data_IF_293754929968
#
_entry.id   IF_293754929968
#
_cell.length_a   1.000
_cell.length_b   1.000
_cell.length_c   1.000
_cell.angle_alpha   90.00
_cell.angle_beta   90.00
_cell.angle_gamma   90.00
#
_symmetry.space_group_name_H-M   'P 1'
#
loop_
_entity.id
_entity.type
_entity.pdbx_description
1 polymer ?
#
# COMPACT_ATOMS: atom_id res chain seq x y z
N UNK A 1 -17.08 11.64 -5.05
CA UNK A 1 -17.08 12.04 -3.55
C UNK A 1 -15.73 10.80 -3.06
N UNK A 2 -15.48 9.71 -2.94
CA UNK A 2 -14.42 8.72 -2.53
C UNK A 2 -13.11 9.32 -3.71
N UNK A 3 -13.28 9.65 -4.69
CA UNK A 3 -11.74 10.43 -5.38
C UNK A 3 -11.49 11.39 -4.73
N UNK A 4 -12.09 11.54 -4.02
CA UNK A 4 -11.85 13.42 -3.27
C UNK A 4 -10.63 12.76 -2.25
N UNK A 5 -10.99 11.74 -1.41
CA UNK A 5 -10.61 10.65 -0.49
C UNK A 5 -9.09 10.11 -0.73
N UNK A 6 -9.58 9.88 -2.02
CA UNK A 6 -8.07 9.25 -2.68
C UNK A 6 -7.09 10.08 -2.66
N UNK A 7 -7.34 11.32 -3.04
CA UNK A 7 -6.73 12.56 -3.36
C UNK A 7 -5.70 13.12 -1.86
N UNK A 8 -6.80 12.93 -1.09
CA UNK A 8 -6.17 12.97 0.57
C UNK A 8 -5.20 11.98 1.05
N UNK A 9 -5.54 11.03 1.01
CA UNK A 9 -4.86 9.36 1.38
C UNK A 9 -3.59 9.25 0.29
N UNK A 10 -3.65 9.21 -1.04
CA UNK A 10 -2.47 9.71 -1.83
C UNK A 10 -1.52 10.60 -1.67
N UNK A 11 -2.09 11.90 -1.05
CA UNK A 11 -1.28 12.94 -0.55
C UNK A 11 -0.31 12.81 0.99
N UNK A 12 -1.42 11.76 1.65
CA UNK A 12 -0.20 11.75 2.77
C UNK A 12 0.54 10.41 2.38
N UNK A 13 0.02 9.45 1.48
CA UNK A 13 1.21 8.65 1.31
C UNK A 13 2.50 8.90 0.66
N UNK A 14 2.28 10.08 -0.02
CA UNK A 14 3.41 10.65 -0.68
C UNK A 14 4.54 10.72 0.13
N UNK A 15 4.35 11.15 1.05
CA UNK A 15 5.28 11.53 2.50
C UNK A 15 5.78 10.43 3.68
N UNK A 16 4.22 9.82 3.93
CA UNK A 16 4.62 8.41 5.09
C UNK A 16 4.53 7.40 4.80
N UNK A 17 4.87 7.01 3.23
CA UNK A 17 5.15 5.47 3.40
C UNK A 17 7.16 5.52 3.30
N UNK A 18 6.98 4.06 3.55
CA UNK A 18 8.80 3.71 3.45
C UNK A 18 9.69 4.16 2.24
N UNK A 19 8.59 4.40 0.72
CA UNK A 19 9.78 4.44 0.11
C UNK A 19 9.51 5.93 -0.67
N UNK A 20 9.34 6.72 0.20
CA UNK A 20 9.23 8.34 0.34
C UNK A 20 10.43 8.48 1.12
N UNK A 21 10.19 10.05 1.82
CA UNK A 21 11.11 10.91 2.65
C UNK A 21 11.29 10.31 3.74
N UNK A 22 10.38 9.52 4.30
CA UNK A 22 10.20 9.03 6.01
C UNK A 22 11.38 8.50 6.28
N UNK A 23 12.11 7.28 5.75
CA UNK A 23 13.42 6.97 6.27
C UNK A 23 14.60 7.87 6.54
N UNK A 24 14.45 8.99 5.35
CA UNK A 24 15.60 9.85 5.69
C UNK A 24 15.73 10.62 6.91
N UNK A 25 14.19 10.82 7.01
CA UNK A 25 13.58 12.09 7.98
C UNK A 25 13.69 11.46 9.35
N UNK A 26 13.58 10.18 9.17
CA UNK A 26 13.65 9.20 10.43
C UNK A 26 15.19 9.17 10.96
N UNK A 27 15.98 9.09 9.95
CA UNK A 27 17.64 8.52 10.35
C UNK A 27 17.81 10.33 10.77
N UNK A 28 17.35 11.25 10.03
CA UNK A 28 17.93 12.67 10.52
C UNK A 28 17.00 12.89 11.95
N UNK A 29 16.08 12.66 12.45
CA UNK A 29 15.67 12.81 13.95
C UNK A 29 16.59 11.76 14.79
N UNK A 30 16.93 9.95 14.16
CA UNK A 30 17.57 9.62 15.47
C UNK A 30 18.82 9.20 15.50
N UNK A 31 19.46 9.52 14.12
CA UNK A 31 20.78 9.38 14.23
C UNK A 31 21.70 7.66 14.31
N UNK A 32 20.18 6.76 14.18
CA UNK A 32 20.41 5.39 14.07
C UNK A 32 20.11 4.65 13.04
N UNK A 33 21.06 3.59 12.06
CA UNK A 33 21.32 2.88 11.59
C UNK A 33 19.90 2.26 10.89
N UNK A 34 19.48 1.80 11.86
CA UNK A 34 18.45 0.70 11.55
C UNK A 34 17.24 1.39 11.55
N UNK A 35 16.90 2.54 11.71
CA UNK A 35 15.49 3.53 11.63
C UNK A 35 14.88 2.89 10.22
N UNK A 36 15.41 2.99 9.03
CA UNK A 36 14.37 2.53 8.13
C UNK A 36 13.73 1.19 7.96
N UNK A 37 14.89 0.23 8.94
CA UNK A 37 14.04 -0.63 8.57
C UNK A 37 13.24 -0.94 9.56
N UNK A 38 13.37 -0.49 10.67
CA UNK A 38 12.36 -0.24 11.50
C UNK A 38 10.94 0.60 11.34
N UNK A 39 11.24 2.26 10.46
CA UNK A 39 9.73 2.36 10.09
C UNK A 39 8.84 1.18 8.85
N UNK A 40 9.49 0.48 7.65
CA UNK A 40 9.19 -0.33 7.12
C UNK A 40 9.09 -1.74 7.69
N UNK A 41 9.09 -2.01 8.27
CA UNK A 41 8.24 -2.74 9.54
C UNK A 41 6.93 -2.55 10.25
N UNK A 42 7.30 -1.32 10.95
CA UNK A 42 6.10 -0.60 11.28
C UNK A 42 4.54 -0.89 10.17
N UNK A 43 5.46 0.21 9.37
CA UNK A 43 4.76 0.76 8.20
C UNK A 43 3.40 -0.81 7.63
N UNK A 44 4.58 -1.94 7.53
CA UNK A 44 3.77 -3.02 6.86
C UNK A 44 2.94 -3.90 8.04
N UNK A 45 3.87 -4.19 9.41
CA UNK A 45 3.47 -5.09 10.61
C UNK A 45 2.06 -4.30 10.71
N UNK A 46 2.17 -3.34 11.45
CA UNK A 46 1.49 -3.01 12.05
C UNK A 46 0.05 -1.93 11.58
N UNK A 47 0.53 -2.03 9.74
CA UNK A 47 -0.78 -1.84 8.80
C UNK A 47 -1.77 -2.87 8.66
N UNK A 48 -0.99 -4.02 8.61
CA UNK A 48 -1.68 -5.15 8.34
C UNK A 48 -2.68 -5.64 9.23
N UNK A 49 -1.65 -5.64 10.51
CA UNK A 49 -2.33 -6.07 12.15
C UNK A 49 -3.76 -5.46 12.37
N UNK A 50 -3.39 -3.93 12.20
CA UNK A 50 -4.84 -3.46 12.27
C UNK A 50 -6.05 -3.80 11.35
N UNK A 51 -5.53 -3.83 10.00
CA UNK A 51 -6.90 -4.48 9.39
C UNK A 51 -7.21 -6.06 9.76
N UNK A 52 -6.20 -6.95 10.10
CA UNK A 52 -6.82 -8.14 11.23
C UNK A 52 -7.89 -8.16 12.00
N UNK A 53 -7.20 -7.13 12.96
CA UNK A 53 -8.09 -6.50 14.42
C UNK A 53 -9.95 -5.81 13.86
N UNK A 54 -9.35 -5.21 12.97
CA UNK A 54 -10.93 -4.06 12.53
C UNK A 54 -11.92 -5.13 11.75
N UNK A 55 -10.92 -5.99 11.00
CA UNK A 55 -11.95 -7.35 9.78
C UNK A 55 -12.48 -8.07 10.85
N UNK A 56 -11.90 -8.91 12.04
CA UNK A 56 -12.32 -9.86 12.74
C UNK A 56 -13.15 -9.11 13.91
N UNK A 57 -13.66 -7.91 14.35
CA UNK A 57 -14.18 -7.25 15.17
C UNK A 57 -15.94 -6.54 14.61
N UNK A 58 -15.87 -6.65 13.07
CA UNK A 58 -16.72 -6.07 12.68
C UNK A 58 -17.54 -6.76 12.41
N UNK A 59 -19.13 -6.39 13.08
CA UNK A 59 -20.40 -7.21 13.02
C UNK A 59 -20.66 -6.92 11.66
N UNK A 60 -21.18 -7.42 11.06
CA UNK A 60 -22.40 -7.29 9.69
C UNK A 60 -23.59 -6.58 9.71
N UNK A 61 -23.94 -5.53 10.55
CA UNK A 61 -25.00 -4.58 11.16
C UNK A 61 -23.87 -3.31 11.17
N UNK A 62 -22.82 -3.43 11.34
CA UNK A 62 -22.28 -1.51 11.76
C UNK A 62 -22.08 -1.33 10.49
N UNK A 63 -22.26 0.36 10.53
CA UNK A 63 -22.39 1.04 9.56
C UNK A 63 -20.92 1.38 8.42
N UNK A 64 -20.44 0.96 7.84
CA UNK A 64 -19.03 1.24 6.87
C UNK A 64 -18.70 2.31 6.86
N UNK A 65 -19.61 3.40 6.65
CA UNK A 65 -19.10 4.48 6.60
C UNK A 65 -18.60 5.06 8.20
N UNK A 66 -19.14 4.85 9.15
CA UNK A 66 -18.80 5.11 10.40
C UNK A 66 -17.52 4.90 11.04
N UNK A 67 -17.23 3.39 10.56
CA UNK A 67 -16.06 2.60 10.48
C UNK A 67 -14.98 3.46 9.55
N UNK A 68 -14.86 3.91 8.29
CA UNK A 68 -13.99 5.15 7.29
C UNK A 68 -13.98 6.18 8.42
N UNK A 69 -14.72 7.11 8.64
CA UNK A 69 -14.76 8.28 9.35
C UNK A 69 -14.06 8.08 10.81
N UNK A 70 -14.30 7.29 11.55
CA UNK A 70 -13.75 7.28 12.67
C UNK A 70 -12.31 7.15 12.61
N UNK A 71 -11.76 5.96 11.82
CA UNK A 71 -10.26 5.99 11.61
C UNK A 71 -9.68 6.79 10.80
N UNK A 72 -10.52 7.30 9.89
CA UNK A 72 -10.16 9.00 9.22
C UNK A 72 -9.49 9.56 9.88
N UNK A 73 -10.40 10.61 11.44
CA UNK A 73 -10.21 10.94 11.94
C UNK A 73 -9.06 10.93 12.58
N UNK A 74 -8.84 9.26 13.47
CA UNK A 74 -7.52 9.00 14.15
C UNK A 74 -6.27 8.69 13.03
N UNK A 75 -5.92 8.56 11.93
CA UNK A 75 -5.02 8.89 10.92
C UNK A 75 -4.63 10.25 10.86
N UNK A 76 -5.65 11.50 10.94
CA UNK A 76 -5.33 12.49 10.66
C UNK A 76 -4.83 13.31 12.27
N UNK A 77 -5.03 12.65 13.34
CA UNK A 77 -4.53 13.09 14.61
C UNK A 77 -3.17 12.43 14.60
N UNK A 78 -3.24 11.16 13.98
CA UNK A 78 -1.49 10.60 14.10
C UNK A 78 -0.40 11.84 13.07
N UNK A 79 -0.89 12.40 11.87
CA UNK A 79 -0.10 13.48 11.23
C UNK A 79 0.31 14.45 11.61
N UNK A 80 -0.75 14.95 12.38
CA UNK A 80 -0.97 16.30 13.14
C UNK A 80 0.17 16.26 14.24
N UNK A 81 -0.16 14.90 15.34
CA UNK A 81 1.19 14.58 16.13
C UNK A 81 2.73 14.56 15.62
N UNK A 82 2.74 13.60 14.62
CA UNK A 82 4.08 13.77 14.18
C UNK A 82 4.42 15.22 13.69
N UNK A 83 3.24 15.73 12.60
CA UNK A 83 4.02 17.23 12.44
C UNK A 83 4.55 18.13 13.72
N UNK A 84 3.60 17.68 14.93
CA UNK A 84 4.08 18.94 16.37
C UNK A 84 5.47 18.18 16.64
N UNK A 85 5.50 16.67 16.62
CA UNK A 85 6.91 15.91 17.21
C UNK A 85 8.06 16.94 16.85
N UNK A 86 8.08 16.92 15.22
CA UNK A 86 9.22 17.44 14.29
C UNK A 86 9.56 19.30 14.09
N UNK A 87 8.02 19.44 15.01
CA UNK A 87 8.85 21.34 15.05
C UNK A 87 9.10 21.50 16.14
N UNK A 88 9.31 20.53 17.60
CA UNK A 88 9.29 20.94 18.75
C UNK A 88 10.52 19.64 19.27
N UNK A 89 10.75 18.73 18.77
CA UNK A 89 11.27 17.70 19.87
C UNK A 89 12.17 16.86 18.52
N UNK A 90 12.78 17.36 17.33
CA UNK A 90 13.90 17.06 16.77
C UNK A 90 15.12 16.77 17.07
N UNK A 91 15.73 15.99 17.24
CA UNK A 91 17.29 15.41 17.71
C UNK A 91 17.40 15.10 18.89
N UNK A 92 16.44 14.58 19.96
CA UNK A 92 16.43 14.29 21.14
C UNK A 92 15.69 12.87 20.88
N UNK A 93 16.24 11.94 22.07
CA UNK A 93 15.41 10.91 22.27
C UNK A 93 14.23 10.71 22.25
N UNK A 94 13.54 11.81 22.80
CA UNK A 94 11.96 11.57 23.31
C UNK A 94 11.57 11.96 21.63
N UNK A 95 11.76 12.78 21.14
CA UNK A 95 11.30 13.52 19.88
C UNK A 95 11.71 12.29 18.74
N UNK A 96 12.29 11.09 18.98
CA UNK A 96 12.40 9.81 18.37
C UNK A 96 11.14 8.70 18.69
N UNK A 97 11.21 8.38 20.17
CA UNK A 97 9.69 8.24 20.80
C UNK A 97 8.69 8.46 20.14
N UNK A 98 8.45 9.65 19.89
CA UNK A 98 7.19 10.63 19.87
C UNK A 98 6.81 10.36 18.35
N UNK A 99 7.91 10.39 17.48
CA UNK A 99 7.85 10.34 16.03
C UNK A 99 7.47 8.99 15.64
N UNK A 100 7.90 7.52 16.53
CA UNK A 100 7.78 6.38 15.97
C UNK A 100 6.33 6.36 16.95
N UNK A 101 6.14 6.66 18.16
CA UNK A 101 4.52 6.43 18.54
C UNK A 101 3.30 7.25 17.49
N UNK A 102 3.54 8.56 17.16
CA UNK A 102 2.76 9.08 16.37
C UNK A 102 2.45 8.86 14.44
N UNK A 103 3.66 7.67 14.27
CA UNK A 103 3.92 7.27 13.33
C UNK A 103 3.26 5.77 13.17
N UNK A 104 3.01 5.12 14.49
CA UNK A 104 2.55 3.96 14.79
C UNK A 104 0.60 4.30 14.88
N UNK A 105 0.64 5.26 15.19
CA UNK A 105 -1.21 5.59 15.42
C UNK A 105 -1.48 6.32 13.85
N UNK A 106 -0.79 6.43 12.89
CA UNK A 106 -0.88 7.03 11.98
C UNK A 106 -1.33 5.42 11.15
N UNK A 107 -0.71 4.82 11.16
CA UNK A 107 -0.08 3.44 9.96
C UNK A 107 -1.56 2.61 10.45
N UNK A 108 -1.38 2.33 11.90
CA UNK A 108 -2.90 1.77 12.63
C UNK A 108 -3.93 2.37 12.17
N UNK A 109 -4.54 3.17 11.95
CA UNK A 109 -5.33 3.79 11.71
C UNK A 109 -5.76 4.11 9.72
N UNK A 110 -4.65 4.19 9.06
CA UNK A 110 -4.94 3.96 7.89
C UNK A 110 -5.00 2.08 7.26
N UNK A 111 -4.45 1.52 8.20
CA UNK A 111 -5.21 0.17 7.86
C UNK A 111 -6.31 -0.17 8.25
N UNK A 112 -6.59 0.46 9.50
CA UNK A 112 -8.15 -0.29 10.17
C UNK A 112 -8.84 0.49 9.32
N UNK A 113 -8.70 1.99 8.62
CA UNK A 113 -10.11 2.11 7.49
C UNK A 113 -10.34 0.99 6.61
N UNK A 114 -9.47 0.14 5.76
CA UNK A 114 -9.27 -0.30 4.70
C UNK A 114 -10.22 -1.25 4.70
N UNK A 115 -10.77 -2.39 5.87
CA UNK A 115 -11.52 -3.28 5.86
C UNK A 115 -13.08 -2.78 5.24
N UNK A 116 -13.22 -1.59 6.50
CA UNK A 116 -14.45 -0.82 6.31
C UNK A 116 -15.05 0.08 4.80
N UNK A 117 -13.37 0.30 4.16
CA UNK A 117 -13.25 1.16 2.90
C UNK A 117 -14.18 0.11 1.96
N UNK A 118 -13.20 -0.77 1.67
CA UNK A 118 -13.63 -2.12 0.87
C UNK A 118 -14.55 -1.87 0.92
N UNK A 119 -15.48 -2.58 1.86
CA UNK A 119 -17.17 -3.00 2.10
C UNK A 119 -18.04 -1.69 1.23
N UNK A 120 -17.82 -0.77 2.32
CA UNK A 120 -18.03 0.63 1.77
C UNK A 120 -18.65 0.97 0.25
N UNK A 121 -17.05 1.00 0.18
CA UNK A 121 -17.16 0.90 -2.32
C UNK A 121 -17.78 -0.59 -2.35
N UNK A 122 -17.93 -1.44 -2.13
CA UNK A 122 -18.37 -2.96 -2.83
C UNK A 122 -19.47 -2.51 -2.79
N UNK A 123 -20.59 -1.99 -1.93
CA UNK A 123 -21.61 -1.83 -1.85
C UNK A 123 -22.40 -0.34 -2.13
N UNK A 124 -21.68 1.07 -2.87
CA UNK A 124 -21.79 2.21 -3.21
C UNK A 124 -21.82 1.99 -4.69
N UNK A 125 -20.63 1.45 -5.17
CA UNK A 125 -20.19 1.54 -6.61
C UNK A 125 -20.29 0.06 -6.98
N UNK A 126 -21.02 -0.95 -6.36
CA UNK A 126 -20.89 -2.31 -6.82
C UNK A 126 -20.52 -2.83 -8.53
N UNK A 127 -21.22 -1.85 -9.23
CA UNK A 127 -21.38 -2.25 -10.86
C UNK A 127 -19.45 -1.39 -11.15
N UNK A 128 -19.22 -0.52 -10.77
CA UNK A 128 -18.00 0.28 -11.16
C UNK A 128 -16.85 0.38 -10.26
N UNK A 129 -16.97 -0.98 -9.89
CA UNK A 129 -15.51 -1.09 -8.70
C UNK A 129 -14.17 -1.10 -8.57
N UNK A 130 -14.35 -1.84 -10.11
CA UNK A 130 -12.75 -2.39 -10.58
C UNK A 130 -12.18 -0.95 -11.37
N UNK A 131 -13.25 -0.38 -12.11
CA UNK A 131 -12.85 1.07 -12.83
C UNK A 131 -12.28 2.23 -11.26
N UNK A 132 -13.34 2.23 -10.26
CA UNK A 132 -13.12 3.14 -9.12
C UNK A 132 -11.77 2.68 -8.93
N UNK A 133 -11.53 1.02 -8.18
CA UNK A 133 -9.95 0.95 -7.47
C UNK A 133 -8.89 1.66 -8.53
N UNK A 134 -8.54 1.71 -9.84
CA UNK A 134 -8.39 2.32 -10.32
C UNK A 134 -7.99 3.29 -10.61
N UNK A 135 -9.04 3.89 -10.49
CA UNK A 135 -9.12 5.84 -10.33
C UNK A 135 -8.70 6.67 -9.16
N UNK A 136 -9.44 5.32 -8.36
CA UNK A 136 -8.79 6.05 -6.76
C UNK A 136 -7.01 5.91 -6.52
N UNK A 137 -6.33 4.71 -6.96
CA UNK A 137 -4.93 4.45 -6.81
C UNK A 137 -4.59 5.68 -7.46
N UNK A 138 -4.89 5.82 -9.12
CA UNK A 138 -4.29 6.80 -9.93
C UNK A 138 -4.71 8.37 -9.52
N UNK A 139 -5.87 9.02 -9.00
CA UNK A 139 -5.76 9.98 -8.20
C UNK A 139 -4.72 10.12 -7.16
N UNK A 140 -4.82 8.96 -6.13
CA UNK A 140 -4.14 9.24 -5.29
C UNK A 140 -2.52 9.53 -5.23
N UNK A 141 -1.88 8.37 -5.80
CA UNK A 141 -0.89 8.59 -6.64
C UNK A 141 -0.37 9.76 -7.46
N UNK A 142 -0.83 10.59 -8.45
CA UNK A 142 -1.00 11.73 -8.73
C UNK A 142 -1.29 13.08 -7.73
N UNK A 143 -1.91 12.63 -7.01
CA UNK A 143 -1.48 13.81 -5.75
C UNK A 143 -0.22 13.94 -4.89
N UNK A 144 -0.37 12.68 -4.45
CA UNK A 144 1.05 12.23 -4.22
C UNK A 144 2.10 12.47 -5.07
N UNK A 145 2.29 12.72 -6.47
CA UNK A 145 3.32 13.22 -7.13
C UNK A 145 3.28 14.59 -6.70
N UNK A 146 2.38 15.35 -6.94
CA UNK A 146 2.10 16.87 -6.70
C UNK A 146 3.02 17.52 -5.55
N UNK A 147 2.69 16.41 -4.34
CA UNK A 147 2.91 16.70 -3.26
C UNK A 147 4.00 16.42 -3.13
N UNK A 148 4.84 15.49 -3.54
CA UNK A 148 6.10 15.04 -3.55
C UNK A 148 6.95 16.29 -3.93
N UNK A 149 6.64 16.90 -4.96
CA UNK A 149 7.65 18.20 -5.99
C UNK A 149 7.19 19.59 -5.27
N UNK A 150 6.11 19.49 -4.47
CA UNK A 150 6.05 20.64 -3.53
C UNK A 150 7.18 20.67 -2.20
N UNK A 151 7.28 19.23 -1.65
CA UNK A 151 8.25 18.79 -0.85
C UNK A 151 9.64 18.97 -1.22
N UNK A 152 10.04 18.48 -2.48
CA UNK A 152 11.24 18.52 -2.91
C UNK A 152 11.99 20.03 -3.27
N UNK A 153 10.89 21.13 -3.34
CA UNK A 153 10.88 22.32 -3.70
C UNK A 153 11.38 22.84 -2.25
N UNK A 154 10.73 22.97 -1.22
CA UNK A 154 10.79 23.06 0.19
C UNK A 154 12.37 22.37 0.84
N UNK A 155 12.52 20.67 0.59
CA UNK A 155 13.66 20.70 1.13
C UNK A 155 15.01 21.35 0.68
N UNK A 156 14.93 21.69 -0.94
CA UNK A 156 15.94 22.96 -1.76
C UNK A 156 16.12 24.24 -1.14
N UNK A 157 14.87 24.59 -0.38
CA UNK A 157 15.16 25.85 0.01
C UNK A 157 15.34 25.83 1.78
N UNK A 158 14.89 25.38 2.44
CA UNK A 158 14.65 25.05 4.19
C UNK A 158 15.50 23.93 4.73
N UNK A 159 16.37 23.06 3.72
CA UNK A 159 16.81 21.93 4.04
C UNK A 159 15.52 20.69 4.47
N UNK A 160 16.00 19.24 4.78
CA UNK A 160 15.32 18.36 4.77
C UNK A 160 13.65 18.15 5.93
N UNK A 161 14.58 18.55 7.11
CA UNK A 161 13.33 18.40 8.45
C UNK A 161 12.28 19.60 8.27
N UNK A 162 12.40 20.90 7.73
CA UNK A 162 11.61 22.09 7.56
C UNK A 162 11.04 21.91 6.12
N UNK A 163 11.50 21.22 5.14
CA UNK A 163 11.39 21.05 3.84
C UNK A 163 10.13 19.69 4.60
N UNK A 164 9.94 18.72 4.81
CA UNK A 164 9.12 17.54 5.20
C UNK A 164 8.21 18.23 6.20
N UNK A 165 8.60 19.11 6.97
CA UNK A 165 7.58 19.54 8.01
C UNK A 165 6.20 20.66 7.13
N UNK A 166 6.66 21.18 6.03
CA UNK A 166 6.22 22.31 5.30
C UNK A 166 5.12 21.18 4.59
N UNK A 167 6.01 20.01 4.05
CA UNK A 167 4.74 19.11 3.23
C UNK A 167 3.85 18.76 4.36
N UNK A 168 3.92 18.01 5.62
CA UNK A 168 2.73 17.59 6.61
C UNK A 168 1.78 18.20 6.40
N UNK A 169 2.41 19.91 7.25
CA UNK A 169 1.26 20.59 6.72
C UNK A 169 0.52 20.69 5.86
N UNK A 170 0.82 20.64 4.41
CA UNK A 170 0.06 20.81 3.53
C UNK A 170 -0.90 19.56 3.45
N UNK A 171 0.00 18.22 3.94
CA UNK A 171 -0.51 17.36 3.70
C UNK A 171 -2.10 17.17 4.45
N UNK A 172 -2.00 17.59 5.71
CA UNK A 172 -2.98 17.78 7.11
C UNK A 172 -4.43 18.58 6.79
N UNK A 173 -3.79 19.88 5.63
CA UNK A 173 -4.81 20.08 5.46
C UNK A 173 -5.70 19.87 3.99
N UNK A 174 -5.09 19.19 3.10
CA UNK A 174 -5.70 18.09 1.78
C UNK A 174 -6.43 16.82 2.86
N UNK A 175 -6.02 16.41 3.50
CA UNK A 175 -6.09 14.89 3.62
C UNK A 175 -7.58 15.72 4.94
N UNK A 176 -7.82 16.66 5.40
CA UNK A 176 -8.77 17.16 6.36
C UNK A 176 -9.91 17.74 5.46
N UNK A 177 -9.58 18.55 4.32
CA UNK A 177 -10.75 18.41 3.35
C UNK A 177 -11.59 17.53 2.60
N UNK A 178 -10.62 16.70 2.07
CA UNK A 178 -10.80 15.21 1.26
C UNK A 178 -12.16 15.06 2.44
N UNK A 179 -11.80 14.83 3.77
CA UNK A 179 -13.13 13.63 4.52
C UNK A 179 -14.60 14.23 4.26
N UNK A 180 -14.13 15.68 3.92
CA UNK A 180 -16.13 16.38 4.21
C UNK A 180 -16.74 15.57 3.05
N UNK A 181 -16.60 15.37 1.34
CA UNK A 181 -17.58 14.77 0.98
C UNK A 181 -17.85 13.09 1.23
N UNK A 182 -17.27 12.31 2.48
CA UNK A 182 -17.57 11.23 3.11
C UNK A 182 -18.40 10.90 3.35
N UNK A 183 -18.84 12.43 4.66
CA UNK A 183 -19.54 13.14 5.42
C UNK A 183 -21.28 12.89 4.48
N UNK A 184 -21.22 13.10 3.08
CA UNK A 184 -22.38 13.14 2.11
C UNK A 184 -22.60 12.23 1.63
N UNK A 185 -22.09 10.67 1.84
CA UNK A 185 -21.88 9.34 1.30
C UNK A 185 -23.67 8.90 1.96
N UNK A 186 -24.06 8.47 1.15
CA UNK A 186 -25.32 7.40 1.66
C UNK A 186 -25.38 5.68 1.36
N UNK A 187 -25.41 5.42 2.52
CA UNK A 187 -24.51 3.58 2.40
C UNK A 187 -26.20 3.01 2.38
N UNK A 188 -26.16 2.79 1.06
CA UNK A 188 -27.56 1.57 1.05
C UNK A 188 -27.86 0.84 1.88
N UNK A 189 -28.97 0.74 2.70
CA UNK A 189 -29.72 -0.14 3.57
C UNK A 189 -29.45 -0.89 2.99
N UNK A 190 -28.39 -2.17 3.18
CA UNK A 190 -28.65 -3.68 2.92
C UNK A 190 -29.74 -4.73 3.79
N UNK A 191 -31.12 -4.79 2.81
CA UNK A 191 -32.15 -5.26 3.35
C UNK A 191 -31.77 -6.53 4.21
N UNK A 192 -32.32 -6.42 5.18
CA UNK A 192 -32.46 -7.93 5.69
C UNK A 192 -32.30 -9.56 4.85
N UNK A 193 -31.23 -9.37 4.09
CA UNK A 193 -30.94 -10.83 3.32
C UNK A 193 -29.99 -11.64 4.47
N UNK A 194 -30.52 -12.46 5.14
CA UNK A 194 -29.67 -13.13 6.19
C UNK A 194 -28.39 -14.72 5.39
N UNK A 195 -27.62 -13.77 4.65
CA UNK A 195 -26.40 -14.75 4.11
C UNK A 195 -25.53 -15.11 5.01
N UNK A 196 -25.92 -16.50 5.73
CA UNK A 196 -25.05 -16.72 7.16
C UNK A 196 -23.82 -15.94 7.77
N UNK A 197 -24.75 -15.84 8.55
CA UNK A 197 -23.99 -14.97 10.00
C UNK A 197 -23.74 -15.70 10.81
N UNK A 198 -22.07 -15.47 9.98
CA UNK A 198 -20.96 -16.12 10.86
C UNK A 198 -20.95 -15.33 12.02
N UNK A 199 -21.20 -15.00 13.18
CA UNK A 199 -20.68 -14.12 13.86
C UNK A 199 -19.08 -14.27 14.47
N UNK A 200 -18.32 -13.36 13.79
CA UNK A 200 -17.00 -13.50 14.46
C UNK A 200 -16.81 -12.84 15.53
N UNK A 201 -16.87 -13.27 16.94
CA UNK A 201 -16.74 -13.09 17.96
C UNK A 201 -15.40 -12.78 18.39
N UNK A 202 -14.40 -13.62 17.80
CA UNK A 202 -13.32 -13.51 18.40
C UNK A 202 -12.27 -13.58 17.25
N UNK A 203 -10.69 -13.12 17.29
CA UNK A 203 -9.27 -13.33 16.67
C UNK A 203 -9.35 -15.04 16.25
N UNK A 204 -9.91 -15.55 17.29
CA UNK A 204 -9.39 -17.21 16.75
C UNK A 204 -10.72 -17.48 15.86
N UNK A 205 -11.98 -17.24 16.01
CA UNK A 205 -13.23 -17.55 15.17
C UNK A 205 -12.87 -16.77 13.22
N UNK A 206 -11.94 -15.75 13.69
CA UNK A 206 -11.68 -15.07 12.14
C UNK A 206 -10.46 -15.82 11.45
N UNK A 207 -9.36 -16.11 12.37
CA UNK A 207 -8.59 -17.58 11.74
C UNK A 207 -9.56 -18.96 11.24
N UNK A 208 -10.17 -19.01 12.38
CA UNK A 208 -10.97 -20.68 11.62
C UNK A 208 -11.50 -20.33 10.13
N UNK A 209 -12.48 -19.34 9.84
CA UNK A 209 -13.06 -18.84 9.04
C UNK A 209 -12.07 -18.36 7.41
N UNK A 210 -11.38 -17.69 8.24
CA UNK A 210 -10.05 -18.07 7.12
C UNK A 210 -9.20 -18.87 6.31
N UNK A 211 -9.11 -19.78 7.87
CA UNK A 211 -8.65 -21.44 7.17
C UNK A 211 -9.89 -21.79 6.43
N UNK A 212 -10.79 -22.17 6.62
CA UNK A 212 -11.96 -22.81 5.86
C UNK A 212 -11.92 -22.12 4.26
N UNK A 213 -11.99 -20.83 4.79
CA UNK A 213 -11.91 -20.11 3.27
C UNK A 213 -10.67 -20.55 1.89
N UNK A 214 -9.37 -20.44 3.07
CA UNK A 214 -8.61 -20.91 2.35
C UNK A 214 -8.18 -22.34 1.75
N UNK A 215 -9.10 -23.49 2.20
CA UNK A 215 -9.43 -24.56 2.21
C UNK A 215 -10.33 -25.01 1.16
N UNK A 216 -10.73 -24.00 0.97
CA UNK A 216 -12.69 -24.57 0.07
C UNK A 216 -12.25 -23.61 -1.46
N UNK A 217 -11.37 -22.14 -1.18
CA UNK A 217 -11.14 -21.66 -2.73
C UNK A 217 -9.84 -21.70 -3.18
N UNK A 218 -9.69 -22.33 -4.05
CA UNK A 218 -8.45 -22.63 -4.93
C UNK A 218 -7.78 -21.38 -5.33
N UNK A 219 -8.82 -20.76 -6.05
CA UNK A 219 -8.15 -18.88 -6.31
C UNK A 219 -7.49 -18.06 -5.75
N UNK A 220 -8.08 -18.44 -3.99
CA UNK A 220 -7.74 -17.31 -3.15
C UNK A 220 -6.36 -18.13 -2.44
N UNK A 221 -6.35 -19.21 -2.01
CA UNK A 221 -5.41 -20.15 -1.82
C UNK A 221 -3.81 -19.71 -2.88
N UNK A 222 -4.37 -19.85 -4.45
CA UNK A 222 -3.17 -19.45 -5.54
C UNK A 222 -2.63 -18.00 -4.65
N UNK A 223 -3.34 -16.81 -4.64
CA UNK A 223 -3.52 -15.87 -5.07
C UNK A 223 -2.74 -15.10 -3.44
N UNK A 224 -3.15 -16.17 -1.99
CA UNK A 224 -2.47 -15.53 -1.30
C UNK A 224 -0.75 -16.26 -1.22
N UNK A 225 -0.90 -17.40 -1.76
CA UNK A 225 0.69 -17.99 -1.77
C UNK A 225 1.37 -17.52 -2.68
N UNK A 226 1.17 -16.65 -3.35
CA UNK A 226 1.43 -15.71 -4.22
C UNK A 226 1.94 -14.35 -3.45
N UNK A 227 1.36 -14.00 -2.97
CA UNK A 227 0.83 -12.88 -2.31
C UNK A 227 2.53 -12.82 -1.13
N UNK A 228 2.32 -13.81 -0.61
CA UNK A 228 3.66 -14.10 0.55
C UNK A 228 4.79 -13.93 -0.27
N UNK A 229 4.93 -14.47 -1.84
CA UNK A 229 6.53 -14.14 -1.89
C UNK A 229 6.76 -12.71 -2.92
N UNK A 230 4.98 -12.62 -3.34
CA UNK A 230 5.46 -10.79 -4.15
C UNK A 230 5.85 -9.77 -2.90
N UNK A 231 5.14 -10.09 -1.62
CA UNK A 231 5.51 -9.29 -0.83
C UNK A 231 7.47 -8.95 -0.63
N UNK A 232 8.31 -9.63 -1.17
CA UNK A 232 9.66 -9.80 -1.01
C UNK A 232 10.29 -8.39 -1.74
N UNK A 233 9.87 -8.43 -3.19
CA UNK A 233 10.56 -7.17 -4.09
C UNK A 233 9.43 -5.79 -3.33
N UNK A 234 8.37 -6.00 -2.92
CA UNK A 234 7.88 -4.79 -2.53
C UNK A 234 8.68 -4.27 -0.82
N UNK A 235 8.49 -5.28 -0.59
CA UNK A 235 9.59 -4.86 1.06
C UNK A 235 11.19 -4.52 0.51
N UNK A 236 11.58 -4.37 -0.35
CA UNK A 236 12.61 -4.31 -0.80
C UNK A 236 12.87 -2.90 -1.46
N UNK A 237 12.04 -2.45 -1.93
CA UNK A 237 11.64 -1.07 -2.94
C UNK A 237 12.11 0.23 -1.86
N UNK A 238 11.62 0.39 -0.86
CA UNK A 238 12.03 1.43 0.07
C UNK A 238 13.81 1.88 0.35
N UNK A 239 14.34 0.24 -0.44
CA UNK A 239 15.74 0.32 0.11
C UNK A 239 16.37 0.97 -1.00
N UNK A 240 16.13 1.19 -2.20
CA UNK A 240 16.59 1.38 -3.52
C UNK A 240 17.23 2.39 -3.37
N UNK A 241 16.51 3.61 -2.75
CA UNK A 241 17.06 5.29 -2.63
C UNK A 241 18.05 4.88 -1.51
N UNK A 242 18.21 4.19 -0.35
CA UNK A 242 19.16 4.46 0.34
C UNK A 242 20.42 3.81 0.41
N UNK A 243 20.15 2.46 -0.84
CA UNK A 243 21.45 1.99 -1.63
C UNK A 243 21.93 2.59 -2.49
N UNK A 244 21.00 3.44 -3.08
CA UNK A 244 21.73 3.94 -4.46
C UNK A 244 22.52 5.75 -3.31
N UNK A 245 21.97 6.03 -2.39
CA UNK A 245 22.59 6.84 -1.73
C UNK A 245 24.27 6.24 -1.08
N UNK A 246 23.83 5.42 -0.54
CA UNK A 246 25.23 4.97 0.37
C UNK A 246 26.16 4.24 -0.77
N UNK A 247 25.69 3.30 -1.75
CA UNK A 247 26.86 2.22 -2.09
C UNK A 247 27.11 3.15 -3.82
N UNK A 248 26.71 3.87 -4.46
CA UNK A 248 26.80 4.71 -5.81
C UNK A 248 27.06 6.06 -5.42
N UNK A 249 26.87 7.18 -4.08
CA UNK A 249 27.80 8.00 -3.58
C UNK A 249 26.43 9.16 -4.33
N UNK A 250 25.77 8.93 -5.01
CA UNK A 250 24.43 9.36 -5.70
C UNK A 250 23.86 10.73 -4.21
N UNK A 251 23.82 11.69 -4.57
CA UNK A 251 23.34 12.96 -3.76
C UNK A 251 22.21 12.70 -3.13
N UNK A 252 21.86 12.96 -2.24
CA UNK A 252 20.44 12.93 -1.33
C UNK A 252 19.58 14.09 -2.06
N UNK A 253 19.81 14.79 -2.91
CA UNK A 253 18.84 15.92 -3.66
C UNK A 253 18.40 15.02 -4.66
N UNK A 254 18.35 13.98 -5.42
CA UNK A 254 17.98 13.10 -6.18
C UNK A 254 16.69 12.03 -5.72
N UNK A 255 16.26 12.49 -4.00
CA UNK A 255 15.40 11.71 -3.86
C UNK A 255 13.76 11.73 -3.85
N UNK A 256 13.62 12.87 -4.20
CA UNK A 256 12.34 13.97 -4.10
C UNK A 256 12.12 13.41 -5.89
N UNK A 257 12.95 13.55 -6.56
CA UNK A 257 12.73 12.87 -8.09
C UNK A 257 12.45 11.22 -8.19
N UNK A 258 13.45 10.48 -7.31
CA UNK A 258 12.92 9.08 -7.63
C UNK A 258 11.45 8.62 -6.92
N UNK A 259 11.54 9.52 -5.65
CA UNK A 259 9.87 9.00 -4.95
C UNK A 259 8.45 9.99 -6.19
N UNK A 260 9.02 11.12 -6.88
CA UNK A 260 7.99 11.45 -8.29
C UNK A 260 8.04 10.40 -9.11
N UNK A 261 9.22 9.66 -9.63
CA UNK A 261 9.02 8.48 -10.73
C UNK A 261 8.54 7.17 -10.06
N UNK A 262 8.50 7.16 -8.73
CA UNK A 262 7.48 6.02 -8.28
C UNK A 262 6.13 6.25 -7.91
N UNK A 263 5.58 7.73 -7.93
CA UNK A 263 4.14 7.87 -7.52
C UNK A 263 3.75 7.85 -9.03
N UNK A 264 4.40 8.78 -10.13
CA UNK A 264 3.87 8.84 -11.34
C UNK A 264 3.82 7.50 -12.02
N UNK A 265 4.61 6.80 -12.07
CA UNK A 265 5.02 5.47 -12.94
C UNK A 265 3.31 4.65 -12.33
N UNK A 266 3.34 4.94 -10.55
CA UNK A 266 2.14 3.95 -9.74
C UNK A 266 0.86 4.55 -10.21
N UNK A 267 1.07 5.59 -10.16
CA UNK A 267 -0.86 6.31 -11.34
C UNK A 267 -0.69 5.86 -12.09
N UNK A 268 0.37 5.49 -13.37
CA UNK A 268 0.04 5.07 -14.90
C UNK A 268 -0.30 3.53 -14.93
N UNK A 269 0.20 2.72 -13.69
CA UNK A 269 0.02 1.27 -13.85
C UNK A 269 -0.76 1.02 -13.31
N UNK A 270 -1.47 2.07 -12.52
CA UNK A 270 -2.94 1.48 -11.89
C UNK A 270 -4.33 1.66 -12.94
N UNK A 271 -3.73 2.87 -13.86
CA UNK A 271 -4.73 3.29 -14.63
C UNK A 271 -5.03 2.29 -15.53
N UNK A 272 -4.17 1.86 -16.12
CA UNK A 272 -3.98 0.76 -17.33
C UNK A 272 -4.74 -0.27 -16.85
N UNK A 273 -4.55 -0.74 -15.43
CA UNK A 273 -5.75 -2.38 -14.50
C UNK A 273 -6.60 -2.36 -15.34
N UNK A 274 -7.71 -1.83 -15.30
CA UNK A 274 -9.06 -2.36 -16.20
C UNK A 274 -9.01 -2.54 -16.89
N UNK A 275 -8.08 -1.51 -17.73
CA UNK A 275 -8.38 -1.12 -18.90
C UNK A 275 -8.10 -2.78 -19.68
N UNK A 276 -7.38 -3.70 -19.41
CA UNK A 276 -6.41 -4.48 -19.75
C UNK A 276 -7.19 -5.84 -19.12
N UNK A 277 -7.14 -5.46 -18.11
CA UNK A 277 -7.90 -6.33 -16.83
C UNK A 277 -9.18 -6.75 -17.45
N UNK A 278 -10.25 -6.37 -18.03
CA UNK A 278 -11.59 -6.71 -18.56
C UNK A 278 -11.19 -7.03 -19.54
N UNK A 279 -9.99 -7.24 -20.44
CA UNK A 279 -10.04 -7.57 -21.74
C UNK A 279 -9.69 -9.22 -21.60
N UNK A 280 -8.53 -8.73 -20.37
CA UNK A 280 -7.68 -10.14 -20.93
C UNK A 280 -7.59 -10.91 -19.23
N UNK A 281 -8.25 -10.64 -18.22
CA UNK A 281 -7.89 -11.29 -16.92
C UNK A 281 -7.51 -10.44 -16.45
N UNK A 282 -7.49 -10.05 -14.72
CA UNK A 282 -6.72 -9.38 -13.58
C UNK A 282 -5.77 -10.31 -13.15
N UNK A 283 -5.68 -12.09 -13.28
CA UNK A 283 -4.66 -12.75 -13.45
C UNK A 283 -3.53 -12.63 -13.91
N UNK A 284 -3.84 -11.90 -15.41
CA UNK A 284 -2.65 -11.10 -16.17
C UNK A 284 -2.16 -9.82 -16.06
N UNK A 285 -3.06 -9.21 -15.22
CA UNK A 285 -2.18 -7.83 -14.89
C UNK A 285 -1.62 -8.26 -13.74
N UNK A 286 -1.78 -8.89 -12.71
CA UNK A 286 -1.35 -9.06 -11.12
C UNK A 286 0.19 -9.78 -12.21
N UNK A 287 0.12 -10.81 -12.71
CA UNK A 287 1.35 -11.14 -13.32
C UNK A 287 2.56 -10.41 -13.92
N UNK A 288 1.64 -9.21 -14.72
CA UNK A 288 2.72 -7.91 -15.18
C UNK A 288 3.04 -7.44 -14.08
N UNK A 289 2.24 -7.33 -12.59
CA UNK A 289 2.94 -6.10 -12.04
C UNK A 289 4.24 -6.63 -11.07
N UNK A 290 3.90 -7.79 -11.08
CA UNK A 290 5.27 -8.65 -10.36
C UNK A 290 6.44 -8.91 -11.48
N UNK A 291 5.78 -8.98 -12.87
CA UNK A 291 7.16 -8.91 -14.04
C UNK A 291 7.88 -7.36 -13.98
N UNK A 292 7.14 -6.08 -13.54
CA UNK A 292 7.65 -5.12 -13.31
C UNK A 292 8.33 -4.95 -11.91
N UNK A 293 8.06 -5.73 -10.80
CA UNK A 293 9.33 -5.43 -9.32
C UNK A 293 10.02 -6.37 -9.85
N UNK A 294 9.79 -7.54 -10.66
CA UNK A 294 11.34 -8.15 -10.94
C UNK A 294 12.35 -7.38 -12.18
N UNK A 295 11.85 -6.59 -13.01
CA UNK A 295 12.41 -5.93 -13.77
C UNK A 295 13.29 -4.76 -13.06
N UNK A 296 12.49 -3.92 -12.09
CA UNK A 296 13.12 -3.29 -11.26
C UNK A 296 14.49 -3.57 -10.61
N UNK A 297 14.28 -4.98 -9.73
CA UNK A 297 15.28 -5.68 -8.70
C UNK A 297 16.35 -6.08 -10.02
N UNK A 298 16.02 -6.02 -11.61
CA UNK A 298 17.10 -6.57 -12.36
C UNK A 298 18.06 -5.63 -12.94
N UNK A 299 17.47 -4.45 -12.83
CA UNK A 299 18.04 -3.06 -13.39
C UNK A 299 19.06 -2.61 -12.28
N UNK A 300 18.52 -3.05 -10.74
CA UNK A 300 19.23 -2.82 -10.42
C UNK A 300 20.70 -3.16 -10.06
N UNK A 301 20.64 -4.49 -10.33
CA UNK A 301 21.86 -5.19 -10.01
C UNK A 301 22.72 -5.32 -11.67
N UNK A 302 22.08 -4.65 -12.77
CA UNK A 302 22.37 -4.97 -13.73
C UNK A 302 22.94 -3.31 -14.78
N UNK A 303 22.84 -2.13 -13.88
CA UNK A 303 23.21 -0.55 -14.46
C UNK A 303 23.90 -0.42 -13.62
N UNK A 304 25.22 0.45 -13.98
CA UNK A 304 25.48 1.73 -12.95
C UNK A 304 24.63 3.07 -13.06
N UNK A 305 24.93 3.56 -12.33
CA UNK A 305 24.22 5.05 -11.75
C UNK A 305 23.34 5.89 -13.15
N UNK A 306 23.75 5.77 -14.29
CA UNK A 306 22.97 6.27 -15.55
C UNK A 306 21.27 6.04 -15.66
N UNK A 307 21.21 4.53 -14.97
CA UNK A 307 19.85 4.48 -15.46
C UNK A 307 18.84 4.15 -14.24
N UNK A 308 19.15 4.86 -13.09
CA UNK A 308 18.79 4.73 -11.94
C UNK A 308 17.15 5.07 -11.52
N UNK A 309 16.65 5.91 -12.43
CA UNK A 309 15.45 6.69 -12.60
C UNK A 309 14.69 5.32 -13.29
N UNK A 310 15.02 4.54 -13.73
CA UNK A 310 14.04 3.03 -14.31
C UNK A 310 13.74 2.27 -13.72
N UNK A 311 14.60 2.33 -12.26
CA UNK A 311 14.34 1.41 -11.02
C UNK A 311 12.91 1.75 -10.44
N UNK A 312 13.00 3.02 -10.07
CA UNK A 312 11.86 3.91 -9.72
C UNK A 312 10.57 3.71 -10.72
N UNK A 313 10.61 3.95 -11.71
CA UNK A 313 9.94 3.74 -12.89
C UNK A 313 9.31 2.26 -12.87
N UNK A 314 10.09 1.26 -12.82
CA UNK A 314 9.15 -0.24 -12.85
C UNK A 314 9.16 -0.79 -11.64
N UNK A 315 9.58 -0.15 -10.46
CA UNK A 315 9.42 -0.18 -9.34
C UNK A 315 7.55 0.17 -8.87
N UNK A 316 7.33 1.72 -9.38
CA UNK A 316 6.12 2.28 -9.09
C UNK A 316 5.05 1.56 -10.23
N UNK A 317 5.11 1.34 -11.05
CA UNK A 317 4.58 0.32 -12.34
C UNK A 317 3.91 -0.71 -12.03
N UNK A 318 5.05 -1.36 -11.03
CA UNK A 318 5.00 -2.84 -10.65
C UNK A 318 3.59 -2.65 -9.33
N UNK A 319 4.14 -1.68 -8.33
CA UNK A 319 3.24 -1.23 -7.35
C UNK A 319 1.63 -1.21 -7.89
N UNK A 320 1.91 -0.06 -8.92
CA UNK A 320 0.25 0.28 -9.17
C UNK A 320 -0.32 -0.68 -9.62
N UNK A 321 0.23 -1.26 -10.66
CA UNK A 321 -0.58 -2.53 -11.67
C UNK A 321 -0.68 -4.00 -10.47
N UNK A 322 -0.05 -3.73 -9.19
CA UNK A 322 -0.10 -5.30 -8.72
C UNK A 322 -1.13 -4.85 -7.74
N UNK A 323 -1.04 -3.85 -6.96
CA UNK A 323 -2.10 -3.19 -6.27
C UNK A 323 -3.28 -2.99 -6.51
N UNK A 324 -3.78 -2.66 -7.48
CA UNK A 324 -4.95 -2.47 -8.47
C UNK A 324 -5.30 -3.86 -8.66
N UNK A 325 -4.36 -5.08 -8.95
CA UNK A 325 -4.86 -6.16 -9.79
C UNK A 325 -5.28 -7.04 -8.24
N UNK A 326 -4.32 -7.25 -7.31
CA UNK A 326 -4.97 -7.39 -5.92
C UNK A 326 -6.21 -6.86 -5.57
N UNK A 327 -6.13 -5.84 -5.31
CA UNK A 327 -8.06 -5.74 -4.94
C UNK A 327 -9.12 -5.93 -6.13
N UNK A 328 -8.98 -5.81 -7.00
CA UNK A 328 -9.86 -6.70 -7.94
C UNK A 328 -9.98 -8.25 -7.95
N UNK A 329 -9.16 -8.69 -7.79
CA UNK A 329 -9.02 -10.19 -7.47
C UNK A 329 -9.55 -10.92 -6.23
N UNK A 330 -9.51 -9.51 -5.35
CA UNK A 330 -9.91 -9.72 -3.86
C UNK A 330 -11.40 -9.79 -3.94
N UNK A 331 -11.74 -8.39 -4.74
CA UNK A 331 -13.34 -8.60 -5.15
C UNK A 331 -14.19 -9.54 -5.73
N UNK A 332 -13.16 -10.56 -6.84
CA UNK A 332 -13.82 -11.27 -7.35
C UNK A 332 -13.89 -12.46 -6.95
N UNK A 333 -12.33 -13.29 -6.30
CA UNK A 333 -12.68 -14.20 -5.53
C UNK A 333 -13.03 -14.42 -4.32
N UNK A 334 -13.75 -13.49 -3.58
CA UNK A 334 -14.62 -13.33 -2.15
C UNK A 334 -16.27 -13.27 -2.69
N UNK A 335 -16.75 -13.43 -1.70
CA UNK A 335 -18.20 -13.50 -1.71
C UNK A 335 -18.58 -12.08 -1.70
N UNK A 336 -19.70 -11.31 -2.08
CA UNK A 336 -20.67 -10.25 -2.15
C UNK A 336 -20.27 -9.76 -0.57
N UNK A 337 -19.75 -8.06 -0.09
CA UNK A 337 -20.00 -7.72 0.87
C UNK A 337 -19.10 -8.16 2.00
N UNK A 338 -18.03 -9.04 1.69
CA UNK A 338 -17.42 -9.81 2.35
C UNK A 338 -15.53 -9.29 2.09
N UNK A 339 -15.48 -7.99 0.62
CA UNK A 339 -14.01 -7.77 -0.14
C UNK A 339 -13.22 -7.34 1.30
N UNK A 340 -13.81 -6.67 2.46
CA UNK A 340 -12.76 -6.12 2.91
C UNK A 340 -12.03 -7.30 3.69
N UNK A 341 -13.06 -8.10 4.48
CA UNK A 341 -12.16 -9.25 5.27
C UNK A 341 -11.37 -10.33 4.25
N UNK A 342 -11.76 -10.40 2.82
CA UNK A 342 -10.92 -10.98 1.83
C UNK A 342 -9.71 -10.78 1.48
N UNK A 343 -9.51 -9.39 1.33
CA UNK A 343 -8.49 -7.89 0.87
C UNK A 343 -7.64 -8.17 2.67
N UNK A 344 -8.10 -8.33 3.76
CA UNK A 344 -7.55 -8.49 4.95
C UNK A 344 -6.45 -9.55 5.35
N UNK A 345 -6.78 -10.84 4.42
CA UNK A 345 -6.28 -12.35 4.55
C UNK A 345 -5.29 -12.39 3.60
N UNK A 346 -5.76 -11.66 2.35
CA UNK A 346 -4.89 -11.44 1.23
C UNK A 346 -3.38 -10.93 1.92
N UNK A 347 -3.55 -9.92 2.25
CA UNK A 347 -2.20 -9.02 2.59
C UNK A 347 -1.80 -9.33 4.03
N UNK A 348 -2.54 -10.92 5.16
CA UNK A 348 -2.28 -11.29 6.17
C UNK A 348 -0.90 -11.98 5.96
N UNK A 349 -1.40 -12.47 4.56
CA UNK A 349 0.18 -13.45 3.85
C UNK A 349 1.16 -13.17 4.24
N UNK A 350 1.20 -11.64 3.63
CA UNK A 350 2.59 -10.90 3.49
C UNK A 350 3.47 -10.51 4.59
N UNK A 351 2.54 -10.54 5.53
CA UNK A 351 3.49 -9.83 7.33
C UNK A 351 4.50 -10.94 7.83
N UNK A 352 4.91 -12.24 7.69
CA UNK A 352 6.28 -12.58 8.02
C UNK A 352 7.53 -12.04 7.01
N UNK A 353 6.99 -12.10 5.65
CA UNK A 353 8.26 -10.90 4.66
C UNK A 353 8.40 -10.03 5.04
N UNK A 354 7.11 -8.66 5.35
CA UNK A 354 7.47 -7.40 5.37
C UNK A 354 8.24 -7.30 6.41
N UNK A 355 8.12 -8.22 8.13
CA UNK A 355 9.29 -8.40 9.53
C UNK A 355 10.40 -8.58 8.53
N UNK A 356 10.22 -9.83 8.13
CA UNK A 356 11.93 -10.56 8.20
C UNK A 356 12.67 -10.12 7.03
N UNK A 357 12.47 -9.55 5.63
CA UNK A 357 13.08 -8.79 4.60
C UNK A 357 13.72 -7.49 5.10
N UNK A 358 13.26 -6.85 5.70
CA UNK A 358 14.07 -5.32 6.26
C UNK A 358 14.71 -5.49 7.46
N UNK A 359 14.70 -6.76 8.03
CA UNK A 359 15.22 -6.95 8.87
C UNK A 359 16.50 -7.45 8.38
N UNK A 360 16.39 -8.35 7.47
CA UNK A 360 17.55 -8.71 6.92
C UNK A 360 18.82 -8.05 6.00
N UNK A 361 17.62 -7.01 5.76
CA UNK A 361 18.59 -5.32 4.78
C UNK A 361 19.29 -4.73 5.96
N UNK A 362 18.44 -4.82 7.35
CA UNK A 362 18.81 -3.52 8.44
C UNK A 362 20.54 -4.84 8.51
N UNK A 363 20.41 -5.67 8.52
CA UNK A 363 21.44 -6.62 9.70
C UNK A 363 22.65 -6.73 8.44
N UNK A 364 22.50 -6.77 6.98
CA UNK A 364 23.48 -7.41 5.98
C UNK A 364 23.70 -5.85 5.36
N UNK A 365 23.87 -5.06 5.95
CA UNK A 365 24.30 -3.87 4.89
C UNK A 365 25.77 -3.60 4.34
N UNK A 366 26.28 -4.91 3.42
CA UNK A 366 27.01 -4.90 2.07
C UNK A 366 27.10 -4.90 1.09
N UNK A 367 27.49 -4.81 -0.33
CA UNK A 367 27.65 -4.84 -1.72
C UNK A 367 26.99 -6.47 -2.30
N UNK A 368 27.81 -7.58 -1.35
CA UNK A 368 27.89 -9.00 -1.62
C UNK A 368 25.99 -9.25 -1.06
N UNK A 369 25.96 -8.83 0.20
CA UNK A 369 24.82 -8.91 0.42
C UNK A 369 23.67 -8.16 -0.21
N UNK A 370 23.11 -7.19 -0.76
CA UNK A 370 22.66 -6.47 -1.56
C UNK A 370 22.31 -7.04 -2.58
N UNK A 371 23.00 -7.92 -3.30
CA UNK A 371 23.36 -8.52 -4.90
C UNK A 371 22.73 -10.01 -4.21
N UNK A 372 22.53 -10.76 -3.41
CA UNK A 372 22.08 -11.79 -3.11
C UNK A 372 20.81 -11.87 -2.28
N UNK A 373 20.32 -10.50 -1.83
CA UNK A 373 18.39 -10.14 -1.40
C UNK A 373 18.23 -9.19 -2.68
N UNK A 374 18.70 -8.69 -3.61
CA UNK A 374 18.17 -8.68 -5.07
C UNK A 374 17.76 -10.00 -5.97
N UNK A 375 18.59 -10.90 -6.08
CA UNK A 375 18.60 -12.23 -6.28
C UNK A 375 17.07 -13.04 -5.88
N UNK A 376 17.07 -12.71 -4.38
CA UNK A 376 15.87 -13.19 -3.79
C UNK A 376 15.08 -12.98 -3.96
N UNK A 377 14.89 -11.28 -4.27
CA UNK A 377 13.41 -10.80 -4.64
C UNK A 377 13.26 -11.21 -6.14
N UNK A 378 13.79 -11.15 -7.22
CA UNK A 378 13.72 -11.51 -8.27
C UNK A 378 13.38 -13.03 -8.37
N UNK A 379 13.42 -14.34 -7.62
CA UNK A 379 13.50 -15.04 -7.54
C UNK A 379 12.09 -15.59 -6.36
N UNK A 380 11.91 -14.61 -6.17
CA UNK A 380 10.38 -14.50 -5.45
C UNK A 380 9.33 -13.94 -6.15
N UNK A 381 9.75 -13.02 -6.75
CA UNK A 381 8.96 -12.87 -8.03
C UNK A 381 8.07 -13.56 -9.08
N UNK A 382 9.25 -14.15 -9.66
CA UNK A 382 8.93 -15.75 -10.51
C UNK A 382 8.16 -16.73 -9.92
N UNK A 383 8.40 -16.65 -8.39
CA UNK A 383 7.77 -18.21 -7.81
C UNK A 383 6.09 -17.88 -7.73
N UNK A 384 5.73 -16.14 -7.43
CA UNK A 384 4.90 -15.42 -7.95
C UNK A 384 3.67 -15.78 -9.03
N UNK A 385 4.84 -15.28 -9.60
CA UNK A 385 4.49 -15.11 -11.09
C UNK A 385 4.09 -17.02 -11.27
N UNK A 386 4.88 -17.72 -11.05
CA UNK A 386 4.49 -19.53 -11.89
C UNK A 386 3.26 -19.80 -10.78
N UNK A 387 3.09 -19.44 -9.14
CA UNK A 387 1.52 -19.96 -8.77
C UNK A 387 0.88 -19.38 -9.24
N UNK A 388 0.44 -17.90 -9.35
CA UNK A 388 -0.90 -17.64 -10.27
C UNK A 388 -0.94 -18.22 -11.27
N UNK A 389 -0.06 -17.84 -12.10
CA UNK A 389 0.16 -18.62 -14.06
C UNK A 389 -0.39 -20.23 -13.67
N UNK A 390 0.22 -20.86 -12.83
CA UNK A 390 -0.36 -22.45 -13.08
C UNK A 390 -1.98 -22.62 -11.95
N UNK A 391 -1.97 -21.74 -11.43
CA UNK A 391 -3.00 -22.48 -10.13
C UNK A 391 -4.38 -21.71 -9.91
N UNK A 392 -4.07 -19.88 -10.44
CA UNK A 392 -5.55 -19.49 -10.99
C UNK A 392 -6.04 -19.89 -11.95
N UNK A 393 -6.97 -20.47 -12.27
CA UNK A 393 -7.88 -20.90 -13.19
C UNK A 393 -8.51 -19.49 -13.43
N UNK A 394 -8.87 -19.18 -14.46
CA UNK A 394 -9.30 -17.61 -15.67
C UNK A 394 -10.97 -17.85 -15.19
N UNK A 395 -11.27 -17.32 -14.13
CA UNK A 395 -12.86 -17.18 -13.17
C UNK A 395 -13.19 -16.01 -13.90
N UNK A 396 -12.94 -15.27 -14.59
CA UNK A 396 -13.68 -14.14 -14.22
C UNK A 396 -13.62 -13.26 -15.28
N UNK A 397 -13.63 -13.51 -16.79
CA UNK A 397 -14.49 -13.15 -18.00
C UNK A 397 -15.75 -12.71 -17.85
N UNK A 398 -16.46 -14.49 -17.36
CA UNK A 398 -18.33 -14.24 -17.28
C UNK A 398 -18.76 -13.02 -16.68
N UNK A 399 -18.52 -12.37 -15.53
CA UNK A 399 -19.30 -11.69 -14.22
C UNK A 399 -18.90 -10.00 -15.03
N UNK A 400 -17.56 -9.76 -16.08
CA UNK A 400 -17.62 -8.57 -16.28
C UNK A 400 -18.38 -8.51 -17.65
N UNK A 401 -18.44 -9.12 -18.92
CA UNK A 401 -19.22 -9.59 -19.67
C UNK A 401 -20.60 -8.98 -19.85
N UNK A 402 -21.24 -8.84 -18.56
CA UNK A 402 -22.81 -8.35 -18.51
C UNK A 402 -22.69 -6.81 -19.36
N UNK A 403 -21.72 -6.25 -18.78
CA UNK A 403 -21.78 -4.95 -19.58
C UNK A 403 -21.98 -4.73 -21.23
N UNK A 404 -20.85 -4.90 -21.70
CA UNK A 404 -20.70 -4.95 -22.70
C UNK A 404 -22.05 -5.50 -23.79
N UNK A 405 -23.28 -6.19 -23.66
CA UNK A 405 -24.36 -6.88 -23.94
C UNK A 405 -25.31 -6.28 -24.38
N UNK A 406 -25.32 -4.87 -23.25
CA UNK A 406 -26.59 -3.89 -22.92
C UNK A 406 -26.39 -2.62 -23.13
N UNK A 407 -25.31 -1.87 -23.81
CA UNK A 407 -25.34 -1.11 -24.78
C UNK A 407 -24.69 -1.68 -26.39
#
# INVERSE_FOLDING_TARGET
MFIFDAIGFGSAFALLIPGSYLPDVAIAVSDKWYTPSLIVIIFYAVGIFSQFLTSARRNKEQDSKRGVIFWGICERIGIIVLALTLSSYSKTDMGFIFFVVAYIIFVFSAGAILPSYFDLVSRVLYKFRSVFFALNLTFGSAAGYLVSRYVDLKISENGLIEGYLSGLILVIAVTSLSMIPLFLIREPQTGNNPTTKLSITSLSDQIKVWKEIYKNNVGLNAVSLSNFFSAVPEAITPFFSIWLISFHDIPTNRLGMWVTFLLLSQSIGSFFVPIIGIKIGFKYTYILGLGMHFIASAIFILTDSTFQNLIFIFAGLGLGIFNTSQSNLAVELGDVGDAGNTNAMLTAFRVPIFISVPLLVGFFNSTSSIFLILLFSMSSAIIGILIVAFKLTDPVLPKVRFWLKDS
#
